data_IF_867167339026
#
_entry.id   IF_867167339026
#
_cell.length_a   1.000
_cell.length_b   1.000
_cell.length_c   1.000
_cell.angle_alpha   90.00
_cell.angle_beta   90.00
_cell.angle_gamma   90.00
#
_symmetry.space_group_name_H-M   'P 1'
#
loop_
_entity.id
_entity.type
_entity.pdbx_description
1 polymer ?
#
# COMPACT_ATOMS: atom_id res chain seq x y z
N UNK A 1 10.93 -83.68 24.32
CA UNK A 1 10.16 -81.99 24.54
C UNK A 1 10.40 -80.52 23.82
N UNK A 2 9.37 -81.02 23.12
CA UNK A 2 9.87 -79.57 22.64
C UNK A 2 8.71 -78.67 22.63
N UNK A 3 9.45 -77.16 22.83
CA UNK A 3 8.75 -76.14 23.40
C UNK A 3 8.58 -75.15 22.14
N UNK A 4 7.62 -75.16 21.34
CA UNK A 4 7.36 -74.01 19.78
C UNK A 4 7.00 -72.77 20.57
N UNK A 5 7.91 -71.92 20.84
CA UNK A 5 7.76 -70.37 20.72
C UNK A 5 7.11 -69.45 19.24
N UNK A 6 5.93 -69.27 19.25
CA UNK A 6 5.19 -68.40 18.47
C UNK A 6 5.22 -67.36 18.67
N UNK A 7 6.22 -66.01 17.49
CA UNK A 7 6.28 -65.14 17.73
C UNK A 7 5.18 -64.43 16.91
N UNK A 8 3.85 -63.64 17.23
CA UNK A 8 3.65 -63.05 16.50
C UNK A 8 3.60 -61.49 16.18
N UNK A 9 4.01 -61.54 14.66
CA UNK A 9 4.28 -60.35 14.32
C UNK A 9 2.75 -59.60 13.96
N UNK A 10 2.99 -58.65 14.91
CA UNK A 10 1.97 -57.15 14.76
C UNK A 10 2.19 -56.46 13.85
N UNK A 11 1.59 -55.92 12.77
CA UNK A 11 1.63 -55.24 11.49
C UNK A 11 1.25 -54.06 12.62
N UNK A 12 1.88 -53.66 12.11
CA UNK A 12 1.42 -51.82 12.32
C UNK A 12 1.08 -51.37 11.05
N UNK A 13 -0.55 -51.14 10.93
CA UNK A 13 -1.04 -50.47 10.13
C UNK A 13 -0.66 -48.60 10.40
N UNK A 14 -0.20 -48.18 9.39
CA UNK A 14 0.41 -46.60 8.76
C UNK A 14 -0.91 -46.28 8.54
N UNK A 15 -1.96 -45.75 9.23
CA UNK A 15 -2.67 -44.76 8.76
C UNK A 15 -2.69 -43.66 7.55
N UNK A 16 -2.71 -43.61 6.45
CA UNK A 16 -2.49 -42.24 5.89
C UNK A 16 -2.92 -40.86 6.44
N UNK A 17 -1.94 -40.22 6.21
CA UNK A 17 -1.93 -38.73 6.95
C UNK A 17 -3.07 -38.37 5.54
N UNK A 18 -4.48 -38.02 5.94
CA UNK A 18 -5.55 -37.19 5.17
C UNK A 18 -4.55 -35.72 4.93
N UNK A 19 -4.36 -35.43 3.76
CA UNK A 19 -4.31 -34.05 3.93
C UNK A 19 -5.18 -33.47 3.96
N UNK A 20 -5.54 -32.10 4.80
CA UNK A 20 -6.82 -31.82 4.53
C UNK A 20 -6.90 -30.54 3.85
N UNK A 21 -7.06 -30.90 2.61
CA UNK A 21 -7.17 -29.70 1.88
C UNK A 21 -8.07 -28.40 2.84
N UNK A 22 -7.64 -27.77 2.57
CA UNK A 22 -8.11 -26.29 3.10
C UNK A 22 -8.89 -25.73 1.86
N UNK A 23 -10.37 -26.26 1.80
CA UNK A 23 -10.84 -25.49 0.85
C UNK A 23 -11.16 -23.70 1.66
N UNK A 24 -10.54 -22.76 1.15
CA UNK A 24 -10.28 -21.52 1.34
C UNK A 24 -11.80 -21.46 0.83
N UNK A 25 -13.37 -21.81 1.16
CA UNK A 25 -14.55 -21.29 0.38
C UNK A 25 -14.02 -19.47 0.43
N UNK A 26 -14.12 -19.18 -0.67
CA UNK A 26 -14.49 -17.46 -0.86
C UNK A 26 -15.90 -17.06 0.06
N UNK A 27 -15.29 -15.80 0.63
CA UNK A 27 -16.45 -15.58 1.53
C UNK A 27 -17.37 -14.66 0.48
N UNK A 28 -18.59 -14.98 0.17
CA UNK A 28 -19.74 -14.71 -0.33
C UNK A 28 -19.97 -13.67 0.88
N UNK A 29 -19.30 -12.84 1.49
CA UNK A 29 -19.62 -11.78 2.79
C UNK A 29 -20.50 -10.42 1.47
N UNK A 30 -21.83 -10.16 2.01
CA UNK A 30 -22.08 -8.99 1.66
C UNK A 30 -20.86 -7.67 2.22
N UNK A 31 -21.00 -6.80 1.11
CA UNK A 31 -19.83 -5.89 1.36
C UNK A 31 -20.34 -5.19 2.56
N UNK A 32 -19.90 -5.35 3.56
CA UNK A 32 -20.37 -4.11 5.04
C UNK A 32 -19.65 -3.09 4.47
N UNK A 33 -20.56 -1.83 4.78
CA UNK A 33 -19.93 -0.81 3.86
C UNK A 33 -19.53 0.34 4.66
N UNK A 34 -18.86 -0.29 5.89
CA UNK A 34 -18.24 0.78 7.06
C UNK A 34 -16.71 -0.60 7.55
N UNK A 35 -16.38 -1.16 6.95
CA UNK A 35 -14.72 -1.91 7.48
C UNK A 35 -13.84 -1.18 6.93
N UNK A 36 -13.43 -0.69 7.59
CA UNK A 36 -12.09 -0.28 7.74
C UNK A 36 -10.52 -1.28 7.64
N UNK A 37 -10.19 -1.18 6.26
CA UNK A 37 -9.10 -2.19 5.87
C UNK A 37 -7.86 -1.46 5.59
N UNK A 38 -6.42 -2.49 6.45
CA UNK A 38 -5.48 -1.47 7.00
C UNK A 38 -4.13 -1.87 5.54
N UNK A 39 -3.69 -1.20 5.68
CA UNK A 39 -2.52 -0.79 4.84
C UNK A 39 -0.75 -0.36 5.37
N UNK A 40 0.25 -1.13 5.03
CA UNK A 40 1.34 0.38 5.20
C UNK A 40 1.79 0.26 3.59
N UNK A 41 2.55 1.13 3.96
CA UNK A 41 3.78 1.59 3.09
C UNK A 41 5.29 1.84 3.21
N UNK A 42 6.05 1.70 2.55
CA UNK A 42 7.45 1.94 3.06
C UNK A 42 8.77 2.17 1.34
N UNK A 43 9.56 2.44 1.55
CA UNK A 43 10.30 2.97 1.14
C UNK A 43 11.09 1.64 0.78
N UNK A 44 11.12 0.31 1.89
CA UNK A 44 12.20 -0.71 1.65
C UNK A 44 11.26 -1.55 1.38
N UNK A 45 12.13 -2.89 1.24
CA UNK A 45 11.01 -3.59 0.45
C UNK A 45 10.35 -4.76 1.01
N UNK A 46 9.07 -5.27 0.76
CA UNK A 46 8.46 -6.09 2.13
C UNK A 46 8.99 -7.14 2.24
N UNK A 47 9.87 -7.97 1.62
CA UNK A 47 10.42 -9.15 1.96
C UNK A 47 12.01 -8.77 1.95
N UNK A 48 12.24 -7.82 2.45
CA UNK A 48 14.06 -7.90 3.51
C UNK A 48 13.39 -8.20 4.55
N UNK A 49 15.26 -9.05 4.94
CA UNK A 49 15.38 -9.51 6.20
C UNK A 49 15.53 -8.16 7.32
N UNK A 50 15.05 -8.51 8.34
CA UNK A 50 15.40 -7.54 9.51
C UNK A 50 16.52 -8.44 10.56
N UNK A 51 16.94 -7.65 11.56
CA UNK A 51 18.32 -8.39 12.35
C UNK A 51 17.25 -9.46 12.91
N UNK A 52 16.46 -9.66 12.95
CA UNK A 52 15.71 -11.03 13.95
C UNK A 52 15.12 -11.87 12.64
N UNK A 53 16.18 -11.99 11.87
CA UNK A 53 15.55 -13.16 10.95
C UNK A 53 14.28 -13.15 10.17
N UNK A 54 13.76 -11.86 10.51
CA UNK A 54 11.66 -11.61 9.89
C UNK A 54 11.97 -11.08 8.96
N UNK A 55 11.33 -10.93 7.63
CA UNK A 55 10.70 -10.30 6.66
C UNK A 55 10.10 -9.33 7.35
N UNK A 56 10.20 -7.93 6.79
CA UNK A 56 9.40 -6.60 7.27
C UNK A 56 8.02 -6.88 7.03
N UNK A 57 7.60 -7.75 5.77
CA UNK A 57 6.04 -8.60 6.11
C UNK A 57 6.00 -9.03 7.00
N UNK A 58 6.56 -9.96 7.41
CA UNK A 58 6.46 -10.37 8.61
C UNK A 58 6.13 -10.35 10.16
N UNK A 59 7.42 -8.87 10.13
CA UNK A 59 6.89 -8.13 11.29
C UNK A 59 5.83 -7.61 11.47
N UNK A 60 5.22 -6.96 10.15
CA UNK A 60 3.74 -5.72 10.57
C UNK A 60 2.83 -7.39 10.96
N UNK A 61 2.97 -8.21 10.09
CA UNK A 61 1.70 -9.60 10.34
C UNK A 61 1.77 -9.79 11.98
N UNK A 62 3.14 -10.48 12.92
CA UNK A 62 3.26 -10.51 14.06
C UNK A 62 3.09 -9.34 14.60
N UNK A 63 2.49 -8.52 14.79
CA UNK A 63 1.86 -7.21 15.32
C UNK A 63 0.39 -7.22 15.56
N UNK A 64 -0.30 -8.62 14.96
CA UNK A 64 -1.56 -8.85 14.78
C UNK A 64 -2.30 -7.90 13.92
N UNK A 65 -1.83 -7.17 12.83
CA UNK A 65 -2.28 -6.60 11.86
C UNK A 65 -2.02 -7.02 11.11
N UNK A 66 -3.07 -8.09 9.92
CA UNK A 66 -2.97 -8.41 8.52
C UNK A 66 -3.04 -7.38 7.72
N UNK A 67 -2.15 -6.74 6.59
CA UNK A 67 -2.25 -5.74 5.93
C UNK A 67 -3.29 -5.71 4.47
N UNK A 68 -3.97 -5.64 4.25
CA UNK A 68 -4.68 -5.20 3.42
C UNK A 68 -4.32 -5.25 1.42
N UNK A 69 -2.91 -4.17 2.06
CA UNK A 69 -2.33 -3.32 0.79
C UNK A 69 -0.91 -3.27 1.56
N UNK A 70 -0.11 -3.38 0.50
CA UNK A 70 1.80 -2.80 0.60
C UNK A 70 1.65 -1.35 -0.25
N UNK A 71 1.79 -0.27 0.03
CA UNK A 71 2.14 0.73 -0.66
C UNK A 71 3.82 0.75 -1.20
N UNK A 72 3.81 0.90 -2.41
CA UNK A 72 5.37 0.30 -3.08
C UNK A 72 5.75 1.14 -3.72
N UNK A 73 7.11 1.87 -4.23
CA UNK A 73 7.81 2.68 -4.89
C UNK A 73 7.99 2.18 -6.11
N UNK A 74 7.36 2.93 -7.52
CA UNK A 74 7.78 2.33 -8.71
C UNK A 74 9.24 2.56 -9.33
N UNK A 75 9.42 3.42 -8.78
CA UNK A 75 11.14 4.28 -9.20
C UNK A 75 11.90 4.72 -7.49
N UNK A 76 12.96 4.58 -8.25
CA UNK A 76 14.38 4.90 -6.74
C UNK A 76 14.76 3.63 -6.58
N UNK A 77 15.80 3.77 -5.90
CA UNK A 77 16.94 2.76 -5.17
C UNK A 77 16.27 1.25 -4.61
N UNK A 78 15.25 1.26 -3.91
CA UNK A 78 14.52 0.06 -3.45
C UNK A 78 13.60 0.22 -4.13
N UNK A 79 13.14 0.83 -5.43
CA UNK A 79 11.79 0.28 -6.11
C UNK A 79 11.57 -1.14 -6.52
N UNK A 80 10.41 -1.36 -6.50
CA UNK A 80 9.39 -2.72 -6.38
C UNK A 80 9.94 -3.44 -7.71
N UNK A 81 10.09 -4.81 -7.28
CA UNK A 81 10.93 -6.08 -7.93
C UNK A 81 9.54 -7.25 -8.20
N UNK A 82 10.06 -7.85 -9.37
CA UNK A 82 9.11 -8.66 -9.57
C UNK A 82 8.85 -9.56 -8.69
N UNK A 83 10.13 -9.93 -8.41
CA UNK A 83 10.08 -11.32 -6.79
C UNK A 83 9.02 -10.35 -5.52
N UNK A 84 9.41 -9.41 -5.07
CA UNK A 84 8.58 -9.06 -4.40
C UNK A 84 6.99 -8.68 -4.52
N UNK A 85 6.77 -8.17 -5.75
CA UNK A 85 5.39 -8.45 -6.19
C UNK A 85 4.65 -10.26 -5.85
N UNK A 86 5.45 -11.17 -6.11
CA UNK A 86 5.16 -12.38 -5.98
C UNK A 86 4.98 -12.56 -4.72
N UNK A 87 6.04 -12.43 -3.84
CA UNK A 87 6.02 -12.07 -2.42
C UNK A 87 4.77 -11.53 -2.16
N UNK A 88 4.13 -10.43 -2.35
CA UNK A 88 3.14 -9.97 -1.62
C UNK A 88 2.22 -10.45 -2.09
N UNK A 89 1.99 -10.82 -3.40
CA UNK A 89 0.72 -11.58 -3.77
C UNK A 89 0.04 -13.24 -3.25
N UNK A 90 1.71 -13.80 -3.26
CA UNK A 90 1.20 -14.84 -1.99
C UNK A 90 0.68 -14.81 -0.81
N UNK A 91 1.25 -13.68 -0.60
CA UNK A 91 0.92 -13.23 1.08
C UNK A 91 -0.75 -12.74 0.66
N UNK A 92 -0.94 -12.73 -0.42
CA UNK A 92 -2.75 -12.48 -0.30
C UNK A 92 -2.86 -10.91 -0.30
N UNK A 93 -1.47 -9.99 -0.42
CA UNK A 93 -1.85 -8.97 -0.11
C UNK A 93 -1.58 -8.18 -1.74
N UNK A 94 -2.25 -7.03 -1.94
CA UNK A 94 -2.64 -5.91 -3.15
C UNK A 94 -1.39 -4.93 -2.48
N UNK A 95 -1.09 -4.54 -3.83
CA UNK A 95 0.16 -3.15 -3.76
C UNK A 95 -0.38 -2.17 -4.40
N UNK A 96 -0.42 -0.96 -3.35
CA UNK A 96 -1.00 0.32 -4.06
C UNK A 96 0.67 0.87 -4.26
N UNK A 97 1.02 1.36 -5.65
CA UNK A 97 2.05 1.93 -6.13
C UNK A 97 1.87 3.40 -6.36
N UNK A 98 3.17 3.33 -6.23
CA UNK A 98 3.94 4.80 -5.87
C UNK A 98 5.12 5.46 -6.24
N UNK A 99 4.64 6.64 -7.13
CA UNK A 99 5.81 6.94 -7.55
C UNK A 99 6.73 8.92 -7.14
N UNK A 100 7.74 8.64 -6.99
CA UNK A 100 8.46 10.19 -6.36
C UNK A 100 9.33 10.77 -7.42
N UNK A 101 9.45 12.03 -7.40
CA UNK A 101 10.20 12.64 -7.98
C UNK A 101 11.14 13.83 -7.14
N UNK A 102 12.13 13.99 -6.77
CA UNK A 102 12.54 15.11 -5.91
C UNK A 102 12.43 16.68 -6.52
N UNK A 103 11.92 17.83 -5.99
CA UNK A 103 12.38 18.83 -6.01
C UNK A 103 10.80 19.44 -6.47
N UNK A 104 11.18 20.92 -7.08
CA UNK A 104 9.99 21.47 -7.18
C UNK A 104 9.44 20.94 -8.46
N UNK A 105 7.79 21.16 -8.98
CA UNK A 105 7.60 21.06 -10.34
C UNK A 105 6.34 21.80 -10.39
N UNK A 106 6.69 22.70 -11.27
CA UNK A 106 5.77 24.03 -12.04
C UNK A 106 5.04 23.82 -13.52
N UNK A 107 5.59 22.91 -14.13
CA UNK A 107 4.95 22.94 -15.41
C UNK A 107 4.28 21.59 -15.93
N UNK A 108 3.93 21.39 -16.71
CA UNK A 108 2.59 20.38 -17.37
C UNK A 108 4.11 19.30 -18.14
N UNK A 109 5.06 19.96 -18.53
CA UNK A 109 5.92 18.88 -19.40
C UNK A 109 6.53 18.22 -17.59
N UNK A 110 7.05 18.75 -16.49
CA UNK A 110 7.96 17.93 -15.89
C UNK A 110 6.43 16.83 -14.72
N UNK A 111 5.47 17.22 -15.15
CA UNK A 111 4.57 16.62 -14.77
C UNK A 111 4.23 15.02 -15.80
N UNK A 112 4.51 15.25 -16.62
CA UNK A 112 4.26 14.21 -17.63
C UNK A 112 5.35 13.40 -17.92
N UNK A 113 6.82 13.89 -17.30
CA UNK A 113 8.09 13.45 -17.18
C UNK A 113 8.15 12.50 -15.98
N UNK A 114 7.40 13.01 -14.93
CA UNK A 114 6.85 11.92 -13.86
C UNK A 114 6.29 10.93 -14.17
N UNK A 115 5.09 10.98 -14.60
CA UNK A 115 4.15 10.02 -15.31
C UNK A 115 4.84 9.02 -16.14
N UNK A 116 6.05 9.34 -17.02
CA UNK A 116 6.57 8.81 -18.47
C UNK A 116 7.38 7.66 -17.08
N UNK A 117 8.12 8.14 -16.30
CA UNK A 117 8.94 6.95 -15.53
C UNK A 117 8.67 6.16 -15.15
N UNK A 118 7.02 6.54 -14.66
CA UNK A 118 6.44 5.54 -13.82
C UNK A 118 5.87 4.73 -14.57
N UNK A 119 5.11 5.01 -16.25
CA UNK A 119 4.58 4.45 -16.67
C UNK A 119 5.58 3.32 -17.60
N UNK A 120 6.78 3.62 -17.50
CA UNK A 120 8.08 3.02 -17.96
C UNK A 120 8.39 1.50 -17.30
N UNK A 121 8.02 1.98 -15.92
CA UNK A 121 8.35 0.97 -14.82
C UNK A 121 7.18 0.24 -14.84
N UNK A 122 5.95 0.50 -14.85
CA UNK A 122 4.75 -0.30 -14.61
C UNK A 122 4.92 -0.93 -16.27
N UNK A 123 5.62 -0.78 -17.19
CA UNK A 123 5.13 -2.08 -18.48
C UNK A 123 6.03 -2.81 -17.89
N UNK A 124 7.59 -2.40 -17.63
CA UNK A 124 8.27 -3.15 -17.26
C UNK A 124 8.01 -4.56 -16.09
N UNK A 125 7.06 -4.27 -15.25
CA UNK A 125 6.57 -4.60 -14.28
C UNK A 125 5.38 -5.49 -14.53
N UNK A 126 5.08 -5.44 -15.77
CA UNK A 126 3.64 -5.76 -16.13
C UNK A 126 2.76 -5.49 -15.26
N UNK A 127 2.25 -4.37 -14.64
CA UNK A 127 1.50 -3.99 -14.04
C UNK A 127 0.37 -4.03 -14.91
N UNK A 128 -0.88 -4.51 -14.77
CA UNK A 128 -2.48 -4.04 -15.84
C UNK A 128 -2.68 -2.78 -15.69
N UNK A 129 -3.63 -2.64 -16.53
CA UNK A 129 -4.19 -1.20 -16.59
C UNK A 129 -5.08 -0.79 -15.66
N UNK A 130 -5.47 0.04 -15.33
CA UNK A 130 -6.24 0.82 -14.59
C UNK A 130 -6.23 0.23 -13.37
N UNK A 131 -5.12 0.11 -12.49
CA UNK A 131 -4.18 0.26 -11.40
C UNK A 131 -4.08 1.64 -11.09
N UNK A 132 -4.39 2.21 -9.93
CA UNK A 132 -3.65 3.71 -9.80
C UNK A 132 -2.18 3.69 -9.91
N UNK A 133 -1.46 5.06 -9.92
CA UNK A 133 -0.49 5.45 -9.36
C UNK A 133 -0.40 6.30 -8.82
N UNK A 134 0.44 6.55 -7.51
CA UNK A 134 0.31 7.81 -6.84
C UNK A 134 1.32 8.52 -6.90
N UNK A 135 1.62 9.90 -7.89
CA UNK A 135 2.53 10.20 -7.34
C UNK A 135 2.43 10.78 -6.38
N UNK A 136 3.81 10.93 -5.48
CA UNK A 136 4.07 11.28 -4.24
C UNK A 136 4.33 12.49 -3.94
N UNK A 137 3.65 13.81 -3.44
CA UNK A 137 4.02 15.26 -3.51
C UNK A 137 4.31 15.56 -2.04
N UNK A 138 6.00 15.64 -1.53
CA UNK A 138 7.01 15.94 -0.38
C UNK A 138 6.20 17.26 0.05
N UNK A 139 5.65 16.98 1.25
CA UNK A 139 5.14 18.01 2.48
C UNK A 139 5.74 19.82 1.88
N UNK A 140 6.66 19.82 1.77
CA UNK A 140 8.24 20.85 1.92
C UNK A 140 8.20 21.73 0.38
N UNK A 141 7.76 20.37 -0.87
CA UNK A 141 7.73 20.88 -2.18
C UNK A 141 6.90 21.72 -2.58
N UNK A 142 6.88 22.07 -4.01
CA UNK A 142 6.06 23.07 -4.26
C UNK A 142 5.62 22.14 -6.04
N UNK A 143 4.21 20.97 -5.73
CA UNK A 143 3.91 20.79 -7.52
C UNK A 143 2.78 21.37 -7.44
N UNK A 144 2.70 22.01 -8.62
CA UNK A 144 1.62 23.15 -8.94
C UNK A 144 0.17 22.57 -9.91
N UNK A 145 -0.64 22.76 -9.73
CA UNK A 145 -1.38 22.26 -10.70
C UNK A 145 -0.97 21.99 -12.38
N UNK A 146 -0.54 22.51 -12.79
CA UNK A 146 0.24 22.65 -14.20
C UNK A 146 0.48 21.38 -14.36
N UNK A 147 1.83 20.67 -13.16
CA UNK A 147 2.04 19.53 -13.56
C UNK A 147 1.43 18.63 -12.74
N UNK A 148 0.59 18.62 -11.63
CA UNK A 148 -0.66 17.70 -11.93
C UNK A 148 -1.97 17.27 -12.71
N UNK A 149 -1.63 18.23 -13.73
CA UNK A 149 -2.61 18.25 -14.28
C UNK A 149 -1.52 17.04 -15.87
N UNK A 150 -0.07 17.27 -16.23
CA UNK A 150 0.51 16.97 -16.88
C UNK A 150 0.47 15.26 -16.46
N UNK A 151 1.03 15.11 -15.47
CA UNK A 151 0.74 13.84 -14.57
C UNK A 151 0.04 12.83 -14.67
N UNK A 152 -1.67 13.65 -14.26
CA UNK A 152 -2.91 12.81 -14.75
C UNK A 152 -3.26 12.51 -15.91
N UNK A 153 -2.86 13.60 -17.19
CA UNK A 153 -3.03 13.00 -18.30
C UNK A 153 -2.55 12.12 -18.73
N UNK A 154 -1.29 11.98 -18.59
CA UNK A 154 0.24 11.06 -19.21
C UNK A 154 -0.75 9.61 -18.91
N UNK A 155 -0.77 9.56 -17.59
CA UNK A 155 -1.33 8.34 -16.91
C UNK A 155 -2.19 7.80 -17.69
N UNK A 156 -3.77 8.38 -17.94
CA UNK A 156 -5.09 8.81 -18.37
C UNK A 156 -5.06 7.89 -19.73
N UNK A 157 -4.39 8.67 -20.61
CA UNK A 157 -3.95 8.05 -22.01
C UNK A 157 -3.25 7.04 -21.73
N UNK A 158 -1.93 6.72 -21.03
CA UNK A 158 -1.83 5.42 -20.41
C UNK A 158 -2.17 4.16 -20.46
N UNK A 159 -3.63 4.41 -20.07
CA UNK A 159 -4.63 3.38 -19.33
C UNK A 159 -4.37 3.32 -17.90
N UNK A 160 -3.67 3.96 -17.24
CA UNK A 160 -3.67 4.17 -15.75
C UNK A 160 -4.42 5.05 -14.92
N UNK A 161 -5.06 4.76 -14.00
CA UNK A 161 -5.44 5.72 -12.97
C UNK A 161 -4.58 6.59 -12.53
N UNK A 162 -4.63 7.89 -12.48
CA UNK A 162 -3.74 8.71 -12.01
C UNK A 162 -4.46 8.98 -10.47
N UNK A 163 -3.25 9.49 -8.94
CA UNK A 163 -3.26 9.43 -7.81
C UNK A 163 -2.69 10.64 -7.64
N UNK A 164 -2.79 11.14 -6.39
CA UNK A 164 -1.82 11.99 -5.75
C UNK A 164 -1.89 11.51 -3.80
N UNK A 165 -0.44 10.99 -3.50
CA UNK A 165 -0.35 11.07 -2.37
C UNK A 165 0.46 12.45 -2.06
N UNK A 166 -0.27 12.96 -0.56
CA UNK A 166 0.31 14.02 -0.60
C UNK A 166 -0.26 14.76 1.19
N UNK A 167 0.35 15.49 1.75
CA UNK A 167 -0.60 16.38 2.64
C UNK A 167 -1.70 17.12 2.31
N UNK A 168 -2.55 16.81 2.72
CA UNK A 168 -4.29 17.51 2.50
C UNK A 168 -4.54 17.88 3.84
N UNK A 169 -3.73 18.87 4.68
CA UNK A 169 -3.98 19.68 5.57
C UNK A 169 -4.06 21.07 4.44
N UNK A 170 -5.19 22.05 4.74
CA UNK A 170 -5.26 22.89 4.06
C UNK A 170 -4.18 24.36 4.40
N UNK A 171 -3.43 24.45 4.89
CA UNK A 171 -2.14 24.67 5.48
C UNK A 171 -0.79 24.52 4.46
N UNK A 172 -0.87 23.50 3.53
CA UNK A 172 -0.12 23.38 2.60
C UNK A 172 -0.57 23.46 1.03
N UNK A 173 0.35 23.53 0.29
CA UNK A 173 -0.15 24.24 -1.15
C UNK A 173 -0.87 23.10 -1.74
N UNK A 174 -0.85 21.70 -1.46
CA UNK A 174 -1.34 20.78 -2.19
C UNK A 174 -3.19 21.14 -1.98
N UNK A 175 -3.51 21.11 -0.78
CA UNK A 175 -4.96 21.36 -1.33
C UNK A 175 -5.22 23.13 -2.10
N UNK A 176 -4.74 23.84 -2.21
CA UNK A 176 -5.04 25.00 -3.44
C UNK A 176 -4.75 24.03 -5.03
N UNK A 177 -3.52 23.74 -5.10
CA UNK A 177 -3.45 23.57 -6.40
C UNK A 177 -4.29 22.43 -6.48
N UNK A 178 -4.12 21.64 -6.20
CA UNK A 178 -5.93 20.43 -6.57
C UNK A 178 -6.89 20.92 -6.83
N UNK A 179 -7.38 22.08 -5.68
CA UNK A 179 -8.55 22.76 -6.12
C UNK A 179 -8.47 23.42 -7.15
N UNK A 180 -7.77 23.94 -7.16
CA UNK A 180 -7.44 25.11 -8.93
C UNK A 180 -7.46 23.83 -9.63
N UNK A 181 -7.28 22.86 -9.98
CA UNK A 181 -7.31 21.76 -11.20
C UNK A 181 -8.70 21.27 -11.07
N UNK A 182 -9.44 21.03 -9.79
CA UNK A 182 -10.50 20.97 -10.26
C UNK A 182 -11.44 21.75 -10.70
N UNK A 183 -11.20 23.11 -10.45
CA UNK A 183 -11.88 23.89 -11.27
C UNK A 183 -11.78 24.24 -12.36
N UNK A 184 -10.52 23.87 -12.54
CA UNK A 184 -10.15 24.82 -14.10
C UNK A 184 -9.95 23.06 -15.15
N UNK A 185 -10.14 21.99 -14.88
CA UNK A 185 -10.01 20.95 -15.66
C UNK A 185 -10.49 19.84 -14.60
N UNK A 186 -11.95 19.99 -14.81
CA UNK A 186 -12.63 18.84 -13.79
C UNK A 186 -12.87 17.51 -14.45
N UNK A 187 -12.63 17.52 -15.57
CA UNK A 187 -12.52 15.90 -16.33
C UNK A 187 -11.38 14.92 -16.31
N UNK A 188 -10.59 15.62 -15.95
CA UNK A 188 -8.67 15.08 -15.70
C UNK A 188 -9.29 15.09 -13.94
N UNK A 189 -8.67 15.68 -13.14
CA UNK A 189 -8.99 15.44 -11.83
C UNK A 189 -9.85 15.05 -10.84
N UNK A 190 -11.34 14.97 -11.46
CA UNK A 190 -11.94 13.75 -11.08
C UNK A 190 -11.60 12.61 -11.34
N UNK A 191 -11.05 11.86 -12.28
CA UNK A 191 -10.14 11.14 -12.28
C UNK A 191 -9.47 10.47 -11.38
N UNK A 192 -8.69 11.68 -10.37
CA UNK A 192 -7.45 11.34 -9.86
C UNK A 192 -7.93 10.78 -8.23
N UNK A 193 -7.51 9.78 -8.05
CA UNK A 193 -7.87 9.54 -6.49
C UNK A 193 -6.93 10.09 -5.22
N UNK A 194 -7.60 10.68 -4.24
CA UNK A 194 -6.44 10.79 -3.14
C UNK A 194 -6.20 10.04 -2.08
N UNK A 195 -4.59 9.98 -2.27
CA UNK A 195 -3.93 9.41 -0.62
C UNK A 195 -3.55 10.29 0.56
N UNK A 196 -4.39 10.59 1.06
CA UNK A 196 -4.26 11.83 2.08
C UNK A 196 -2.98 11.31 3.42
N UNK A 197 -2.53 12.20 3.56
CA UNK A 197 -0.99 12.11 4.33
C UNK A 197 -1.28 12.93 5.90
N UNK A 198 -2.85 13.22 5.84
CA UNK A 198 -3.35 14.33 7.11
C UNK A 198 -4.51 13.94 7.42
N UNK A 199 -4.68 14.10 8.77
CA UNK A 199 -4.02 14.17 9.70
C UNK A 199 -3.26 13.36 9.82
N UNK A 200 -2.02 13.61 10.34
CA UNK A 200 -1.17 11.97 10.87
C UNK A 200 -1.47 12.38 12.60
N UNK A 201 -2.09 10.91 12.96
CA UNK A 201 -2.36 10.79 14.80
C UNK A 201 -0.94 11.01 14.90
N UNK A 202 -1.15 11.40 16.16
CA UNK A 202 0.62 11.79 16.50
C UNK A 202 0.61 10.42 17.57
N UNK A 203 -0.34 9.88 17.88
CA UNK A 203 -0.63 8.38 18.88
C UNK A 203 0.04 7.19 18.19
N UNK A 204 0.42 7.46 16.78
CA UNK A 204 0.40 6.34 15.55
C UNK A 204 1.91 6.60 15.00
N UNK A 205 2.51 7.99 15.57
CA UNK A 205 4.05 8.00 14.62
C UNK A 205 4.97 8.02 15.82
N UNK A 206 5.72 7.44 14.79
CA UNK A 206 6.81 6.80 15.26
C UNK A 206 6.86 5.75 16.25
N UNK A 207 6.12 4.81 15.91
CA UNK A 207 5.78 3.77 17.20
C UNK A 207 6.53 2.64 17.32
N UNK A 208 6.88 2.20 18.37
CA UNK A 208 7.52 0.92 18.71
C UNK A 208 7.25 0.17 19.18
N UNK A 209 6.37 -0.61 18.79
CA UNK A 209 5.34 -2.12 19.78
C UNK A 209 5.44 -3.20 19.29
N UNK A 210 4.95 -3.92 19.85
CA UNK A 210 4.47 -5.19 19.88
C UNK A 210 3.30 -5.29 18.89
N UNK A 211 2.31 -4.13 18.68
CA UNK A 211 1.19 -4.18 18.66
C UNK A 211 1.06 -2.81 17.53
N UNK A 212 0.45 -2.95 16.27
CA UNK A 212 0.19 -2.15 15.51
C UNK A 212 -1.20 -1.93 15.66
N UNK A 213 -1.91 -0.56 16.09
CA UNK A 213 -3.34 -0.12 15.96
C UNK A 213 -3.50 0.48 15.13
N UNK A 214 -4.56 0.72 14.97
CA UNK A 214 -5.14 1.58 13.94
C UNK A 214 -6.69 2.31 14.56
N UNK A 215 -6.90 3.66 13.98
CA UNK A 215 -8.60 4.47 14.49
C UNK A 215 -9.25 3.73 14.21
N UNK A 216 -10.44 3.42 14.74
CA UNK A 216 -11.76 3.06 15.03
C UNK A 216 -12.71 3.89 13.64
N UNK A 217 -12.54 5.24 13.71
CA UNK A 217 -13.23 5.84 12.70
C UNK A 217 -11.94 6.91 11.67
N UNK A 218 -12.39 6.98 10.39
CA UNK A 218 -12.50 7.59 9.34
C UNK A 218 -12.48 9.06 9.11
N UNK A 219 -11.25 9.51 9.54
CA UNK A 219 -11.11 10.95 9.69
C UNK A 219 -10.09 11.94 8.93
N UNK A 220 -9.44 11.45 7.69
CA UNK A 220 -8.51 11.73 6.97
C UNK A 220 -8.90 13.60 6.48
N UNK A 221 -7.97 14.49 6.81
CA UNK A 221 -7.90 16.05 6.13
C UNK A 221 -8.75 15.53 4.39
N UNK A 222 -9.45 16.53 4.04
CA UNK A 222 -9.90 16.14 1.93
C UNK A 222 -9.57 17.43 1.95
N UNK A 223 -9.14 17.90 0.71
CA UNK A 223 -8.84 19.14 -0.29
C UNK A 223 -10.23 20.02 -0.09
N UNK A 224 -10.50 21.04 -0.31
CA UNK A 224 -11.57 21.69 -0.21
C UNK A 224 -12.45 21.77 -0.95
N UNK A 225 -12.03 21.04 -2.13
CA UNK A 225 -12.70 21.12 -3.03
C UNK A 225 -13.67 19.60 -3.16
N UNK A 226 -13.04 18.17 -2.48
CA UNK A 226 -13.90 17.38 -2.26
C UNK A 226 -13.95 17.04 -0.92
N UNK A 227 -14.52 15.91 -0.67
CA UNK A 227 -14.96 15.38 0.93
C UNK A 227 -14.28 14.22 1.81
N UNK A 228 -14.61 14.40 2.95
CA UNK A 228 -13.26 12.92 3.39
C UNK A 228 -14.33 11.04 2.92
N UNK A 229 -15.46 11.69 1.86
CA UNK A 229 -15.53 10.07 1.48
C UNK A 229 -15.11 10.22 0.04
N UNK A 230 -14.28 10.72 -0.44
CA UNK A 230 -13.65 10.68 -1.52
C UNK A 230 -12.27 10.19 -1.38
N UNK A 231 -11.69 10.76 -0.23
CA UNK A 231 -10.23 10.14 -0.19
C UNK A 231 -10.22 8.62 -0.43
N UNK A 232 -9.27 8.21 -0.99
CA UNK A 232 -9.20 6.84 -0.98
C UNK A 232 -8.50 5.78 -0.20
N UNK A 233 -7.17 6.41 0.05
CA UNK A 233 -6.14 6.38 1.10
C UNK A 233 -5.78 7.12 2.13
N UNK A 234 -5.87 6.99 3.43
CA UNK A 234 -5.38 7.65 4.35
C UNK A 234 -4.50 7.02 4.72
N UNK A 235 -3.07 7.91 5.38
CA UNK A 235 -1.71 7.81 5.72
C UNK A 235 -2.27 8.54 7.07
N UNK A 236 -2.81 8.02 8.28
CA UNK A 236 -2.88 8.13 9.88
C UNK A 236 -1.80 8.30 10.49
N UNK A 237 -0.90 7.69 10.32
CA UNK A 237 0.37 7.45 11.29
C UNK A 237 1.99 7.31 9.95
N UNK A 238 2.75 7.62 10.82
CA UNK A 238 4.36 7.77 10.02
C UNK A 238 5.33 7.20 11.00
N UNK A 239 6.48 6.90 10.12
CA UNK A 239 7.90 6.29 11.24
C UNK A 239 7.83 5.35 11.75
N UNK A 240 6.47 4.57 12.01
CA UNK A 240 6.39 3.39 12.51
C UNK A 240 7.47 2.56 12.40
N UNK A 241 8.17 1.73 13.39
CA UNK A 241 9.20 0.96 13.82
C UNK A 241 9.71 -0.27 14.33
N UNK A 242 9.99 -1.50 13.79
CA UNK A 242 10.08 -2.31 14.71
C UNK A 242 11.16 -1.99 16.22
N UNK A 243 10.94 -2.62 17.02
CA UNK A 243 11.38 -2.66 18.35
C UNK A 243 13.35 -2.67 17.98
N UNK A 244 13.98 -1.76 18.70
CA UNK A 244 15.26 -1.74 18.38
C UNK A 244 15.89 -2.75 18.73
N UNK A 245 15.86 -3.97 19.60
CA UNK A 245 16.66 -4.92 19.67
C UNK A 245 16.10 -6.24 19.08
N UNK A 246 15.05 -5.92 17.77
CA UNK A 246 14.99 -6.85 17.64
C UNK A 246 15.61 -6.71 15.52
N UNK A 247 15.70 -5.44 15.45
CA UNK A 247 16.32 -4.77 14.07
C UNK A 247 17.62 -4.16 13.90
N UNK A 248 18.11 -3.93 14.94
CA UNK A 248 19.30 -3.26 14.36
C UNK A 248 19.66 -1.71 13.17
N UNK A 249 18.49 -2.48 12.13
CA UNK A 249 18.44 -1.34 11.48
C UNK A 249 17.43 -0.84 11.26
N UNK A 250 17.23 0.15 11.74
CA UNK A 250 15.38 1.19 11.52
C UNK A 250 15.12 0.91 9.91
N UNK A 251 14.05 0.35 9.72
CA UNK A 251 13.20 -0.36 8.88
C UNK A 251 11.70 0.71 8.86
N UNK A 252 11.43 1.51 8.63
CA UNK A 252 10.22 2.29 8.75
C UNK A 252 9.11 2.05 7.72
N UNK A 253 7.97 2.15 8.43
CA UNK A 253 6.89 2.32 7.38
C UNK A 253 5.74 3.01 8.00
N UNK A 254 4.89 3.34 7.18
CA UNK A 254 3.60 4.18 7.39
C UNK A 254 2.43 3.05 7.48
N UNK A 255 1.58 3.79 8.43
CA UNK A 255 0.13 3.24 8.63
C UNK A 255 -1.08 3.18 8.03
N UNK A 256 -1.75 2.93 7.38
CA UNK A 256 -2.58 3.21 6.19
C UNK A 256 -3.99 2.66 6.07
N UNK A 257 -4.97 3.42 6.13
CA UNK A 257 -6.49 3.16 5.83
C UNK A 257 -7.45 3.12 4.63
N UNK A 258 -7.93 2.23 4.37
CA UNK A 258 -8.87 2.80 2.89
C UNK A 258 -10.33 2.28 3.57
N UNK A 259 -11.55 2.98 3.23
CA UNK A 259 -12.62 3.05 3.78
C UNK A 259 -13.34 1.89 2.74
N UNK A 260 -13.62 2.12 1.73
CA UNK A 260 -13.87 1.50 -0.01
C UNK A 260 -12.86 0.03 0.12
N UNK A 261 -13.53 -0.66 -0.08
CA UNK A 261 -12.96 -2.21 -0.24
C UNK A 261 -13.03 -2.25 -2.09
N UNK A 262 -13.65 -1.78 -2.67
CA UNK A 262 -13.22 -1.55 -3.76
C UNK A 262 -12.09 -0.49 -4.60
N UNK A 263 -11.52 0.48 -4.06
CA UNK A 263 -10.30 1.02 -3.80
C UNK A 263 -9.43 -0.39 -3.90
N UNK A 264 -9.64 -1.04 -3.25
CA UNK A 264 -8.32 -1.92 -3.31
C UNK A 264 -8.50 -3.09 -4.17
N UNK A 265 -9.59 -3.71 -4.30
CA UNK A 265 -9.52 -4.66 -5.50
C UNK A 265 -9.65 -4.12 -6.82
N UNK A 266 -10.23 -2.72 -7.10
CA UNK A 266 -9.79 -2.35 -8.52
C UNK A 266 -8.92 -1.45 -8.73
N UNK A 267 -8.15 -0.59 -7.90
CA UNK A 267 -7.09 0.14 -7.85
C UNK A 267 -6.03 0.20 -7.56
N UNK A 268 -5.71 -1.84 -6.93
CA UNK A 268 -4.48 -1.88 -6.41
C UNK A 268 -4.06 -2.96 -7.30
N UNK A 269 -2.74 -3.57 -7.95
CA UNK A 269 -2.48 -4.42 -8.09
C UNK A 269 -1.96 -5.48 -7.56
#
# INVERSE_FOLDING_TARGET
MACRNRYSRRSTMLHPIEEMSLVIKEPTAKLSVNRLLFGVDSAVQADILLQNNLEQFEWVVRNKIYPNFYGRYLTGDNSLTTEEIQFLHKKGCKIALICADEGEKKTEEQGMDVAQKAIEQALTLRIPKDVAIFFEIPQNEIVTCACMRGYAKALIVAGYTPGFKANTDAKYTFDRDFSRGMRGNTEVFKKCLVWAVAPSIQEYDGITTSHLIHPDNWKPFAPSCITRRDIAIWQYGKDAHPIEDDAGKLTVFNLNLVRNERVIIEKMF
#
